data_IF_906387972475
#
_entry.id   IF_906387972475
#
_cell.length_a   1.000
_cell.length_b   1.000
_cell.length_c   1.000
_cell.angle_alpha   90.00
_cell.angle_beta   90.00
_cell.angle_gamma   90.00
#
_symmetry.space_group_name_H-M   'P 1'
#
loop_
_entity.id
_entity.type
_entity.pdbx_description
1 polymer ?
#
# COMPACT_ATOMS: atom_id res chain seq x y z
N UNK A 1 4.06 -8.44 -21.79
CA UNK A 1 4.71 -8.33 -20.30
C UNK A 1 3.51 -8.28 -19.21
N UNK A 2 2.88 -6.65 -19.67
CA UNK A 2 2.22 -6.31 -18.49
C UNK A 2 0.59 -7.44 -17.71
N UNK A 3 0.55 -9.05 -18.86
CA UNK A 3 -0.17 -10.14 -18.32
C UNK A 3 0.92 -10.91 -17.41
N UNK A 4 2.51 -11.02 -17.60
CA UNK A 4 3.52 -12.15 -17.67
C UNK A 4 3.01 -13.12 -17.99
N UNK A 5 2.68 -12.91 -19.29
CA UNK A 5 2.87 -14.35 -19.89
C UNK A 5 3.88 -14.66 -20.77
N UNK A 6 4.66 -15.42 -20.07
CA UNK A 6 6.11 -15.67 -20.26
C UNK A 6 5.93 -16.72 -21.72
N UNK A 7 5.21 -17.81 -21.58
CA UNK A 7 4.78 -18.59 -22.72
C UNK A 7 4.41 -18.32 -23.89
N UNK A 8 3.40 -17.22 -23.96
CA UNK A 8 3.29 -16.59 -25.27
C UNK A 8 4.35 -15.79 -25.97
N UNK A 9 5.77 -15.41 -25.23
CA UNK A 9 6.62 -14.35 -25.17
C UNK A 9 7.71 -15.74 -25.93
N UNK A 10 7.73 -17.00 -25.42
CA UNK A 10 8.87 -17.80 -25.63
C UNK A 10 8.00 -18.40 -26.78
N UNK A 11 7.07 -18.75 -27.14
CA UNK A 11 6.50 -18.81 -28.33
C UNK A 11 6.61 -17.93 -29.40
N UNK A 12 6.78 -16.47 -29.12
CA UNK A 12 6.76 -15.52 -30.08
C UNK A 12 8.18 -15.14 -30.55
N UNK A 13 9.60 -16.17 -29.34
CA UNK A 13 10.93 -15.96 -30.25
C UNK A 13 10.66 -17.10 -31.18
N UNK A 14 10.63 -18.12 -30.94
CA UNK A 14 10.03 -19.75 -31.95
C UNK A 14 9.33 -19.24 -32.82
N UNK A 15 8.71 -18.49 -32.84
CA UNK A 15 8.07 -18.32 -34.19
C UNK A 15 8.88 -17.34 -35.56
N UNK A 16 9.81 -16.21 -34.39
CA UNK A 16 10.42 -15.21 -35.04
C UNK A 16 11.85 -16.13 -35.58
N UNK A 17 12.75 -17.23 -35.16
CA UNK A 17 13.15 -17.68 -35.78
C UNK A 17 12.65 -19.17 -36.92
N UNK A 18 11.65 -19.37 -37.30
CA UNK A 18 10.82 -19.89 -38.01
C UNK A 18 10.65 -19.30 -39.10
N UNK A 19 10.18 -17.95 -39.17
CA UNK A 19 10.20 -17.22 -40.30
C UNK A 19 11.13 -16.62 -40.33
N UNK A 20 12.29 -16.08 -39.50
CA UNK A 20 14.05 -15.89 -40.67
C UNK A 20 14.29 -16.98 -41.29
N UNK A 21 14.07 -18.42 -41.07
CA UNK A 21 14.19 -19.29 -42.01
C UNK A 21 13.62 -19.59 -43.09
N UNK A 22 12.42 -19.40 -42.94
CA UNK A 22 11.63 -19.63 -44.40
C UNK A 22 11.95 -17.84 -45.39
N UNK A 23 11.77 -17.40 -44.47
CA UNK A 23 12.62 -15.73 -45.51
C UNK A 23 14.43 -15.72 -45.77
N UNK A 24 14.85 -16.85 -45.63
CA UNK A 24 15.96 -17.11 -45.98
C UNK A 24 17.53 -16.37 -45.22
N UNK A 25 17.23 -15.52 -43.96
CA UNK A 25 17.73 -15.10 -43.32
C UNK A 25 18.85 -14.09 -43.89
N UNK A 26 18.32 -12.63 -44.46
CA UNK A 26 18.89 -12.29 -45.20
C UNK A 26 18.95 -10.43 -44.36
N UNK A 27 18.32 -10.25 -43.06
CA UNK A 27 18.47 -9.29 -42.13
C UNK A 27 18.92 -9.43 -41.17
N UNK A 28 20.40 -10.11 -40.46
CA UNK A 28 20.15 -10.94 -39.10
C UNK A 28 20.12 -9.65 -38.37
N UNK A 29 21.04 -8.96 -38.61
CA UNK A 29 21.19 -7.37 -37.47
C UNK A 29 19.96 -7.21 -37.07
N UNK A 30 18.62 -6.46 -37.87
CA UNK A 30 17.38 -6.61 -37.56
C UNK A 30 16.10 -7.63 -36.57
N UNK A 31 17.01 -8.74 -37.22
CA UNK A 31 16.27 -9.79 -36.16
C UNK A 31 16.71 -9.97 -34.80
N UNK A 32 18.08 -9.83 -35.22
CA UNK A 32 18.71 -9.76 -33.45
C UNK A 32 18.04 -9.20 -32.67
N UNK A 33 17.89 -7.89 -33.23
CA UNK A 33 17.16 -6.50 -32.53
C UNK A 33 16.06 -6.74 -31.98
N UNK A 34 14.78 -7.66 -32.89
CA UNK A 34 13.84 -8.10 -32.62
C UNK A 34 13.89 -8.95 -31.36
N UNK A 35 14.89 -9.82 -31.48
CA UNK A 35 14.70 -11.48 -30.29
C UNK A 35 15.32 -10.48 -29.14
N UNK A 36 16.06 -9.29 -29.22
CA UNK A 36 16.55 -8.86 -27.95
C UNK A 36 15.48 -8.16 -26.94
N UNK A 37 14.84 -7.49 -28.07
CA UNK A 37 13.76 -6.80 -27.95
C UNK A 37 12.54 -7.70 -27.08
N UNK A 38 12.44 -8.76 -27.53
CA UNK A 38 11.62 -9.73 -27.08
C UNK A 38 11.68 -10.49 -25.52
N UNK A 39 13.60 -10.60 -25.84
CA UNK A 39 14.16 -11.01 -24.52
C UNK A 39 13.53 -10.79 -23.33
N UNK A 40 13.91 -9.07 -23.70
CA UNK A 40 13.81 -7.94 -22.94
C UNK A 40 12.25 -8.30 -22.15
N UNK A 41 11.69 -8.73 -22.95
CA UNK A 41 10.31 -8.35 -22.50
C UNK A 41 9.88 -9.87 -21.92
N UNK A 42 10.44 -10.98 -21.90
CA UNK A 42 10.73 -11.96 -21.35
C UNK A 42 10.88 -11.90 -20.09
N UNK A 43 12.41 -11.46 -19.68
CA UNK A 43 12.76 -11.12 -18.61
C UNK A 43 12.00 -9.85 -17.62
N UNK A 44 10.98 -9.16 -18.56
CA UNK A 44 10.62 -8.38 -17.40
C UNK A 44 9.40 -9.04 -16.84
N UNK A 45 8.49 -10.04 -18.00
CA UNK A 45 7.38 -11.11 -17.92
C UNK A 45 7.60 -12.43 -16.58
N UNK A 46 8.94 -12.73 -16.35
CA UNK A 46 9.42 -13.80 -15.74
C UNK A 46 9.47 -13.08 -14.27
N UNK A 47 10.07 -12.09 -14.04
CA UNK A 47 10.28 -11.15 -13.13
C UNK A 47 8.83 -10.56 -11.83
N UNK A 48 8.01 -10.49 -12.76
CA UNK A 48 6.54 -10.02 -12.74
C UNK A 48 5.63 -11.17 -12.06
N UNK A 49 6.19 -12.18 -12.91
CA UNK A 49 5.56 -13.78 -12.00
C UNK A 49 5.87 -14.23 -11.23
N UNK A 50 6.59 -14.34 -10.83
CA UNK A 50 7.90 -14.35 -9.52
C UNK A 50 7.33 -13.44 -8.65
N UNK A 51 7.22 -12.17 -8.83
CA UNK A 51 6.55 -11.11 -7.99
C UNK A 51 5.32 -11.84 -7.58
N UNK A 52 4.60 -11.82 -8.62
CA UNK A 52 2.91 -12.19 -8.49
C UNK A 52 2.79 -13.51 -7.56
N UNK A 53 3.71 -14.44 -7.96
CA UNK A 53 3.59 -15.79 -7.10
C UNK A 53 3.92 -15.37 -5.57
N UNK A 54 5.04 -14.52 -5.16
CA UNK A 54 5.80 -13.90 -4.10
C UNK A 54 4.42 -13.75 -3.24
N UNK A 55 3.86 -12.98 -3.72
CA UNK A 55 2.55 -12.14 -3.44
C UNK A 55 1.35 -12.87 -2.77
N UNK A 56 0.99 -13.86 -4.17
CA UNK A 56 0.07 -14.60 -3.90
C UNK A 56 0.03 -15.67 -2.81
N UNK A 57 0.97 -15.86 -2.21
CA UNK A 57 1.51 -16.91 -0.69
C UNK A 57 0.86 -16.20 0.44
N UNK A 58 1.23 -14.73 0.37
CA UNK A 58 1.47 -13.37 1.40
C UNK A 58 -0.17 -12.86 1.32
N UNK A 59 -0.69 -12.51 0.59
CA UNK A 59 -2.22 -12.25 0.74
C UNK A 59 -3.32 -12.91 1.49
N UNK A 60 -3.54 -13.78 1.64
CA UNK A 60 -4.10 -14.53 2.62
C UNK A 60 -4.15 -13.97 3.91
N UNK A 61 -2.99 -14.16 4.35
CA UNK A 61 -2.36 -12.96 5.75
C UNK A 61 -2.55 -11.46 6.03
N UNK A 62 -2.20 -11.02 4.63
CA UNK A 62 -2.63 -9.23 4.82
C UNK A 62 -3.98 -8.96 4.59
N UNK A 63 -4.89 -9.88 4.03
CA UNK A 63 -6.36 -9.79 3.54
C UNK A 63 -6.60 -9.50 4.75
N UNK A 64 -6.42 -10.79 6.06
CA UNK A 64 -7.06 -10.79 6.90
C UNK A 64 -6.50 -9.92 7.51
N UNK A 65 -5.44 -9.57 8.40
CA UNK A 65 -5.26 -8.15 8.55
C UNK A 65 -5.66 -6.84 8.14
N UNK A 66 -6.34 -6.66 7.18
CA UNK A 66 -6.83 -5.45 6.47
C UNK A 66 -8.48 -5.90 7.21
N UNK A 67 -8.77 -7.49 7.57
CA UNK A 67 -10.07 -6.87 8.09
C UNK A 67 -9.90 -6.73 9.57
N UNK A 68 -8.88 -7.42 9.96
CA UNK A 68 -9.08 -6.93 11.75
C UNK A 68 -8.61 -5.35 12.16
N UNK A 69 -7.93 -4.44 10.92
CA UNK A 69 -7.41 -3.64 11.33
C UNK A 69 -8.56 -2.62 10.45
N UNK A 70 -9.07 -2.66 9.90
CA UNK A 70 -10.26 -1.74 9.85
C UNK A 70 -10.72 -0.95 10.44
N UNK A 71 -11.60 -2.07 11.91
CA UNK A 71 -12.22 -1.60 12.61
C UNK A 71 -11.92 -0.04 13.36
N UNK A 72 -10.00 -0.08 13.61
CA UNK A 72 -9.54 0.68 14.40
C UNK A 72 -9.22 1.97 13.00
N UNK A 73 -9.15 1.91 11.99
CA UNK A 73 -9.33 3.03 10.90
C UNK A 73 -10.49 3.50 11.00
N UNK A 74 -11.62 3.24 10.88
CA UNK A 74 -13.32 3.40 10.56
C UNK A 74 -13.78 4.28 11.98
N UNK A 75 -12.77 3.75 13.21
CA UNK A 75 -12.77 4.86 14.62
C UNK A 75 -12.21 6.03 14.48
N UNK A 76 -10.72 5.94 13.76
CA UNK A 76 -9.32 7.10 13.44
C UNK A 76 -10.63 8.04 12.48
N UNK A 77 -11.32 7.77 11.14
CA UNK A 77 -11.65 8.39 10.59
C UNK A 77 -13.14 9.36 10.90
N UNK A 78 -14.04 8.70 12.17
CA UNK A 78 -14.68 9.11 13.06
C UNK A 78 -14.38 10.71 13.89
N UNK A 79 -12.46 10.57 14.09
CA UNK A 79 -12.45 11.50 14.56
C UNK A 79 -11.60 13.14 13.89
N UNK A 80 -11.91 12.82 12.58
CA UNK A 80 -10.82 13.88 11.56
C UNK A 80 -12.06 15.01 11.47
N UNK A 81 -13.43 14.82 12.21
CA UNK A 81 -13.79 16.36 11.76
C UNK A 81 -13.50 17.16 13.08
N UNK A 82 -13.48 16.51 14.32
CA UNK A 82 -12.59 16.75 15.53
C UNK A 82 -11.15 17.21 15.82
N UNK A 83 -10.53 16.66 14.84
CA UNK A 83 -8.76 17.05 14.61
C UNK A 83 -9.04 18.38 13.45
N UNK A 84 -10.00 18.45 12.71
CA UNK A 84 -9.87 19.88 11.92
C UNK A 84 -9.97 20.63 12.83
N UNK A 85 -11.65 20.52 13.38
CA UNK A 85 -11.87 21.95 14.31
C UNK A 85 -10.25 22.07 15.08
N UNK A 86 -9.99 21.79 15.66
CA UNK A 86 -8.51 21.31 16.60
C UNK A 86 -7.40 22.01 15.55
N UNK A 87 -7.19 21.40 14.50
CA UNK A 87 -6.46 22.04 13.48
C UNK A 87 -6.56 23.84 13.63
N UNK A 88 -7.66 23.78 12.67
CA UNK A 88 -8.05 25.34 12.76
C UNK A 88 -8.12 26.16 13.82
N UNK A 89 -7.94 25.91 14.93
CA UNK A 89 -8.31 26.74 16.07
C UNK A 89 -9.71 27.11 16.55
N UNK A 90 -10.21 26.28 16.21
CA UNK A 90 -12.09 26.56 15.82
C UNK A 90 -12.37 26.77 17.23
N UNK A 91 -11.91 26.61 18.49
CA UNK A 91 -12.46 25.77 19.83
C UNK A 91 -13.11 24.59 19.84
N UNK A 92 -12.73 23.96 20.75
CA UNK A 92 -13.09 22.17 20.92
C UNK A 92 -13.69 22.35 22.24
N UNK A 93 -15.49 21.64 22.15
CA UNK A 93 -16.00 21.63 23.17
C UNK A 93 -15.60 20.57 24.25
N UNK A 94 -15.61 20.71 25.41
CA UNK A 94 -15.18 19.56 26.08
C UNK A 94 -15.57 18.63 25.96
N UNK A 95 -16.77 18.23 25.45
CA UNK A 95 -17.69 16.82 25.56
C UNK A 95 -16.71 16.30 24.12
N UNK A 96 -16.76 17.39 23.10
CA UNK A 96 -15.37 16.90 21.73
C UNK A 96 -14.30 16.03 22.66
N UNK A 97 -13.69 16.77 23.26
CA UNK A 97 -12.35 16.22 23.76
C UNK A 97 -12.18 15.28 24.40
N UNK A 98 -13.49 14.98 25.37
CA UNK A 98 -13.57 13.78 26.05
C UNK A 98 -14.20 12.44 25.14
N UNK A 99 -14.92 12.76 24.10
CA UNK A 99 -15.27 12.15 22.97
C UNK A 99 -13.63 11.63 21.66
N UNK A 100 -13.02 12.44 21.58
CA UNK A 100 -11.52 12.03 21.46
C UNK A 100 -10.73 11.16 22.17
N UNK A 101 -10.59 11.25 23.41
CA UNK A 101 -9.98 10.42 24.27
C UNK A 101 -10.72 9.30 24.29
N UNK A 102 -11.96 9.18 24.58
CA UNK A 102 -12.54 7.34 24.22
C UNK A 102 -12.41 7.04 23.31
N UNK A 103 -12.09 7.74 22.00
CA UNK A 103 -12.23 6.97 20.96
C UNK A 103 -10.77 6.69 20.44
N UNK A 104 -9.93 7.55 20.84
CA UNK A 104 -8.12 7.02 20.96
C UNK A 104 -8.31 6.12 21.97
N UNK A 105 -9.19 5.64 22.96
CA UNK A 105 -8.70 4.82 23.71
C UNK A 105 -9.23 3.62 23.02
N UNK A 106 -9.97 3.52 22.63
CA UNK A 106 -10.70 2.12 21.75
C UNK A 106 -9.76 2.10 20.60
N UNK A 107 -9.18 2.75 19.86
CA UNK A 107 -8.54 2.54 18.68
C UNK A 107 -6.71 1.69 19.54
N UNK A 108 -6.36 2.56 20.44
CA UNK A 108 -5.15 1.79 20.57
C UNK A 108 -5.60 0.29 21.29
N UNK A 109 -6.69 0.13 21.88
CA UNK A 109 -7.08 -0.78 22.42
C UNK A 109 -7.00 -2.11 21.42
N UNK A 110 -7.84 -2.13 20.66
CA UNK A 110 -8.39 -2.69 19.19
C UNK A 110 -7.15 -3.03 18.66
N UNK A 111 -6.09 -2.18 18.56
CA UNK A 111 -4.75 -2.32 17.71
C UNK A 111 -3.77 -3.37 17.83
N UNK A 112 -4.11 -3.34 19.66
CA UNK A 112 -2.86 -3.83 20.01
C UNK A 112 -2.97 -5.29 20.68
N UNK A 113 -4.05 -5.59 20.01
CA UNK A 113 -4.53 -6.71 20.16
C UNK A 113 -4.50 -7.47 18.58
N UNK A 114 -4.49 -6.95 17.67
CA UNK A 114 -3.90 -7.24 15.94
C UNK A 114 -2.24 -7.18 15.79
N UNK A 115 -1.69 -8.84 15.79
CA UNK A 115 -0.27 -8.31 15.02
C UNK A 115 -0.21 -8.36 14.01
N UNK A 116 0.28 -7.07 13.45
CA UNK A 116 0.67 -7.11 11.80
C UNK A 116 1.53 -8.47 11.13
N UNK A 117 1.61 -8.09 10.35
CA UNK A 117 2.75 -9.05 9.18
C UNK A 117 3.81 -8.21 9.16
N UNK A 118 4.98 -8.34 9.36
CA UNK A 118 6.38 -7.89 9.65
C UNK A 118 6.29 -6.69 8.33
N UNK A 119 5.93 -6.68 7.30
CA UNK A 119 5.62 -5.52 6.10
C UNK A 119 4.81 -4.77 6.41
N UNK A 120 3.91 -4.79 7.10
CA UNK A 120 2.90 -3.79 8.21
C UNK A 120 3.12 -3.88 8.87
N UNK A 121 4.45 -3.71 9.69
CA UNK A 121 4.35 -3.49 11.23
C UNK A 121 4.84 -1.79 11.60
N UNK A 122 5.47 -1.23 10.23
CA UNK A 122 5.39 0.30 10.65
C UNK A 122 4.22 1.04 9.89
N UNK A 123 3.48 0.76 9.34
CA UNK A 123 2.04 1.21 8.62
C UNK A 123 1.31 0.93 10.25
N UNK A 124 1.22 0.20 10.73
CA UNK A 124 0.33 -0.44 12.03
C UNK A 124 0.63 0.64 12.83
N UNK A 125 2.01 0.52 13.01
CA UNK A 125 2.81 1.67 14.23
C UNK A 125 2.23 3.18 14.21
N UNK A 126 2.45 3.69 12.65
CA UNK A 126 1.69 4.38 12.04
C UNK A 126 0.30 5.24 12.39
N UNK A 127 -0.39 4.02 12.46
CA UNK A 127 -1.55 4.48 13.07
C UNK A 127 -1.72 4.69 14.77
N UNK A 128 -1.02 3.85 15.26
CA UNK A 128 -1.01 3.99 16.56
C UNK A 128 -0.51 5.33 17.42
N UNK A 129 0.52 6.06 15.99
CA UNK A 129 1.04 7.02 16.77
C UNK A 129 0.22 8.18 16.30
N UNK A 130 -0.69 7.83 14.99
CA UNK A 130 -1.69 8.89 14.37
C UNK A 130 -2.59 9.38 15.97
N UNK A 131 -3.49 7.58 16.41
CA UNK A 131 -4.51 8.28 17.43
C UNK A 131 -3.26 8.63 18.97
N UNK A 132 -1.90 7.99 19.24
CA UNK A 132 -1.05 8.71 20.66
C UNK A 132 -1.38 10.51 20.20
N UNK A 133 -1.28 10.64 19.06
CA UNK A 133 -0.89 12.49 18.57
C UNK A 133 -2.91 13.01 18.73
N UNK A 134 -3.32 12.20 18.26
CA UNK A 134 -5.09 13.03 18.35
C UNK A 134 -5.34 13.22 19.52
N UNK A 135 -4.98 12.30 20.82
CA UNK A 135 -4.98 12.38 22.13
C UNK A 135 -4.15 13.10 22.65
N UNK A 136 -2.74 13.41 22.32
CA UNK A 136 -2.21 14.87 22.75
C UNK A 136 -2.95 16.38 22.09
N UNK A 137 -3.45 16.26 20.56
CA UNK A 137 -4.34 17.45 20.55
C UNK A 137 -5.35 18.08 21.22
N UNK A 138 -6.00 16.87 21.85
CA UNK A 138 -7.13 17.24 22.44
C UNK A 138 -6.77 17.64 24.36
N UNK A 139 -5.26 17.25 24.73
CA UNK A 139 -5.06 17.56 25.98
C UNK A 139 -3.82 18.80 25.92
N UNK A 140 -2.95 19.24 24.85
CA UNK A 140 -2.35 20.33 24.97
C UNK A 140 -2.60 21.30 24.14
N UNK A 141 -2.87 22.75 24.72
CA UNK A 141 -3.17 23.56 23.64
C UNK A 141 -2.51 24.29 23.20
N UNK A 142 -1.17 24.21 23.26
CA UNK A 142 -0.24 25.17 22.66
C UNK A 142 0.54 24.51 21.19
N UNK A 143 0.26 22.97 21.31
CA UNK A 143 0.74 22.19 20.45
C UNK A 143 -0.45 21.47 19.86
N UNK A 144 -1.99 21.76 20.09
CA UNK A 144 -2.73 21.00 19.80
C UNK A 144 -3.05 21.29 18.13
N UNK A 145 -2.68 22.39 17.04
CA UNK A 145 -2.68 22.53 16.27
C UNK A 145 -1.75 21.67 14.90
N UNK A 146 -0.59 21.20 15.08
CA UNK A 146 0.49 20.87 14.82
C UNK A 146 0.21 19.16 15.37
N UNK A 147 -0.19 19.08 16.91
CA UNK A 147 -0.62 17.16 17.04
C UNK A 147 -1.90 17.19 15.96
N UNK A 148 -2.95 17.42 15.70
CA UNK A 148 -3.83 17.35 15.09
C UNK A 148 -3.19 17.14 13.53
N UNK A 149 -3.00 18.30 13.08
CA UNK A 149 -2.04 18.24 11.55
C UNK A 149 -0.97 16.81 11.56
N UNK A 150 -0.48 16.35 12.49
CA UNK A 150 0.50 15.54 12.55
C UNK A 150 -0.43 14.05 12.62
N UNK A 151 -1.23 14.06 13.38
CA UNK A 151 -2.21 12.68 13.62
C UNK A 151 -3.11 12.45 12.33
N UNK A 152 -3.31 13.62 11.64
CA UNK A 152 -4.49 13.38 10.09
C UNK A 152 -3.28 12.49 8.97
N UNK A 153 -1.94 13.32 9.44
CA UNK A 153 -0.96 12.95 8.03
C UNK A 153 -0.69 11.88 8.25
N UNK A 154 -0.02 11.37 9.72
CA UNK A 154 0.07 9.88 9.71
C UNK A 154 -0.86 8.91 9.57
N UNK A 155 -2.26 9.21 10.02
CA UNK A 155 -3.64 8.18 9.84
C UNK A 155 -3.83 8.38 8.10
N UNK A 156 -3.24 9.26 7.53
CA UNK A 156 -3.49 9.17 6.20
C UNK A 156 -1.99 7.99 5.53
N UNK A 157 -0.98 8.29 5.66
CA UNK A 157 0.25 7.55 5.32
C UNK A 157 -0.23 6.36 5.84
N UNK A 158 -0.30 5.75 6.88
CA UNK A 158 -0.99 4.51 7.70
C UNK A 158 -1.63 3.60 6.33
N UNK A 159 -2.69 4.19 6.54
CA UNK A 159 -3.64 3.96 5.21
C UNK A 159 -3.29 3.69 3.98
N UNK A 160 -2.83 4.33 3.35
CA UNK A 160 -1.85 4.36 1.96
C UNK A 160 -1.12 3.45 1.84
N UNK A 161 -0.25 3.26 2.76
CA UNK A 161 0.88 2.58 3.33
C UNK A 161 0.40 0.82 3.12
N UNK A 162 -0.80 0.78 3.54
CA UNK A 162 -1.43 -0.72 3.78
C UNK A 162 -1.99 -1.01 2.44
N UNK A 163 -2.92 0.06 1.94
CA UNK A 163 -3.37 0.05 0.60
C UNK A 163 -2.57 -0.41 -0.46
N UNK A 164 -1.20 -0.21 -0.39
CA UNK A 164 -0.33 0.07 -1.64
C UNK A 164 0.31 -1.74 -1.25
N UNK A 165 0.55 -2.53 -0.23
CA UNK A 165 0.88 -3.95 0.06
C UNK A 165 -0.47 -4.94 -0.42
N UNK A 166 -1.32 -4.33 -0.49
CA UNK A 166 -2.52 -5.00 -0.58
C UNK A 166 -3.14 -5.31 -2.72
N UNK A 167 -2.23 -4.68 -2.99
CA UNK A 167 -1.92 -4.40 -4.51
C UNK A 167 -1.19 -5.45 -4.89
N UNK A 168 -1.49 -5.98 -5.92
CA UNK A 168 -1.07 -7.21 -6.72
C UNK A 168 0.15 -6.07 -7.43
N UNK A 169 1.36 -6.93 -7.87
CA UNK A 169 2.29 -6.56 -8.25
C UNK A 169 1.73 -5.79 -9.98
N UNK A 170 2.26 -4.98 -9.93
CA UNK A 170 2.66 -4.60 -11.67
C UNK A 170 3.62 -4.09 -12.10
N UNK A 171 3.67 -4.32 -13.47
CA UNK A 171 5.33 -3.44 -14.23
C UNK A 171 4.73 -2.40 -14.04
N UNK A 172 6.05 -1.43 -14.02
CA UNK A 172 5.86 -0.18 -14.67
C UNK A 172 5.47 0.33 -15.84
#
# INVERSE_FOLDING_TARGET
ARLADVRGLEQMIAQIYQRDAALGGGRPDVVNALIAAVQDKLDAARRLRLARDRWALRAPEIRKYWIDISAPFDLFTRLKPSLEDIKLLAGSSPASLAAIDRVVARIVKTASTIAPPEELSAAHALLVSAAQLADNAARIPWDASSAAAGALMLGERARSDIQALLRRPELP
#
